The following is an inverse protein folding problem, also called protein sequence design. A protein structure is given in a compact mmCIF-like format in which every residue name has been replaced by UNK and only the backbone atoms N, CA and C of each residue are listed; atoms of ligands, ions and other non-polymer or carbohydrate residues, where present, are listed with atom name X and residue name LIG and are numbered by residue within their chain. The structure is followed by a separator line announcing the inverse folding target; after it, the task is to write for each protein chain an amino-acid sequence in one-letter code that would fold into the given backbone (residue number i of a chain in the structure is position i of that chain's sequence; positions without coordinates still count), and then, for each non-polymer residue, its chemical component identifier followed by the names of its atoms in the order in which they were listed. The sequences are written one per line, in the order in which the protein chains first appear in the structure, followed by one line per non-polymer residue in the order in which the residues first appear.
data_IF_813871563618
#
_entry.id   IF_813871563618
#
_cell.length_a   1.000
_cell.length_b   1.000
_cell.length_c   1.000
_cell.angle_alpha   90.00
_cell.angle_beta   90.00
_cell.angle_gamma   90.00
#
_symmetry.space_group_name_H-M   'P 1'
#
loop_
_entity.id
_entity.type
_entity.pdbx_description
1 polymer ?
#
# COMPACT_ATOMS: atom_id res chain seq x y z
N UNK A 1 15.65 -42.25 9.59
CA UNK A 1 14.69 -42.01 9.31
C UNK A 1 13.64 -43.10 8.42
N UNK A 2 12.17 -43.39 9.69
CA UNK A 2 11.19 -43.86 9.19
C UNK A 2 10.56 -43.51 7.81
N UNK A 3 10.14 -43.77 7.04
CA UNK A 3 8.82 -43.64 6.07
C UNK A 3 7.07 -44.51 6.18
N UNK A 4 6.60 -43.82 7.05
CA UNK A 4 5.09 -43.56 7.23
C UNK A 4 4.42 -44.03 6.30
N UNK A 5 4.85 -43.11 4.93
CA UNK A 5 4.09 -42.98 4.08
C UNK A 5 4.60 -42.84 2.76
N UNK A 6 4.04 -43.20 1.27
CA UNK A 6 4.59 -42.67 -0.13
C UNK A 6 3.67 -41.68 -0.31
N UNK A 7 3.86 -40.98 -1.31
CA UNK A 7 2.88 -40.49 -2.30
C UNK A 7 3.85 -39.98 -4.10
N UNK A 8 2.41 -40.12 -4.68
CA UNK A 8 3.16 -40.34 -6.59
C UNK A 8 3.89 -38.51 -6.31
N UNK A 9 4.48 -38.61 -7.85
CA UNK A 9 5.02 -37.40 -8.10
C UNK A 9 4.23 -36.00 -7.76
N UNK A 10 4.97 -35.21 -7.24
CA UNK A 10 3.96 -33.95 -6.78
C UNK A 10 4.04 -32.70 -7.69
N UNK A 11 2.45 -32.22 -8.23
CA UNK A 11 2.86 -31.83 -9.30
C UNK A 11 3.52 -30.32 -8.91
N UNK A 12 3.66 -29.89 -8.00
CA UNK A 12 5.20 -28.74 -7.39
C UNK A 12 6.03 -29.36 -6.49
N UNK A 13 7.30 -29.13 -7.13
CA UNK A 13 8.38 -29.78 -6.04
C UNK A 13 8.22 -28.69 -4.70
N UNK A 14 8.53 -28.94 -3.67
CA UNK A 14 8.82 -28.27 -2.21
C UNK A 14 10.21 -28.49 -2.00
N UNK A 15 11.07 -29.10 -2.18
CA UNK A 15 13.12 -28.10 -2.56
C UNK A 15 13.24 -28.12 -3.71
N UNK A 16 13.87 -27.51 -3.56
CA UNK A 16 15.09 -26.58 -4.72
C UNK A 16 14.58 -25.58 -5.58
N UNK A 17 15.39 -24.77 -6.41
CA UNK A 17 14.93 -23.30 -7.02
C UNK A 17 14.02 -23.51 -7.89
N UNK A 18 13.03 -24.64 -8.52
CA UNK A 18 12.36 -24.71 -9.55
C UNK A 18 11.11 -23.20 -9.56
N UNK A 19 11.19 -23.47 -10.57
CA UNK A 19 10.56 -21.73 -10.73
C UNK A 19 8.94 -22.41 -11.81
N UNK A 20 7.67 -21.80 -11.14
CA UNK A 20 6.24 -23.08 -11.86
C UNK A 20 5.81 -21.44 -11.81
N UNK A 21 4.92 -21.54 -13.25
CA UNK A 21 3.43 -21.06 -13.46
C UNK A 21 3.09 -20.43 -12.67
N UNK A 22 2.55 -18.92 -12.07
CA UNK A 22 1.19 -18.50 -11.02
C UNK A 22 0.24 -19.48 -10.83
N UNK A 23 -0.60 -19.81 -11.90
CA UNK A 23 -1.84 -20.64 -11.85
C UNK A 23 -1.55 -21.57 -11.11
N UNK A 24 -0.29 -22.66 -11.44
CA UNK A 24 0.04 -24.14 -10.72
C UNK A 24 0.46 -23.76 -9.14
N UNK A 25 1.31 -22.79 -8.79
CA UNK A 25 1.13 -22.25 -7.73
C UNK A 25 -0.16 -22.33 -6.60
N UNK A 26 -1.42 -21.45 -7.29
CA UNK A 26 -2.27 -21.06 -6.42
C UNK A 26 -2.48 -22.26 -6.54
N UNK A 27 -3.33 -22.79 -7.91
CA UNK A 27 -3.78 -24.43 -7.37
C UNK A 27 -3.41 -25.44 -6.86
N UNK A 28 -2.25 -25.45 -6.32
CA UNK A 28 -1.16 -26.55 -5.04
C UNK A 28 -1.08 -25.41 -4.27
N UNK A 29 -1.49 -24.56 -3.72
CA UNK A 29 -0.99 -23.43 -2.62
C UNK A 29 -0.47 -24.10 -1.57
N UNK A 30 -0.86 -25.22 -1.11
CA UNK A 30 -0.40 -26.10 0.22
C UNK A 30 0.76 -27.01 0.26
N UNK A 31 1.48 -27.28 -1.34
CA UNK A 31 2.72 -27.46 -1.88
C UNK A 31 3.32 -26.22 -1.95
N UNK A 32 3.04 -25.42 -2.16
CA UNK A 32 4.32 -23.85 -3.04
C UNK A 32 4.33 -23.16 -1.02
N UNK A 33 3.38 -23.14 -0.53
CA UNK A 33 3.85 -22.86 1.14
C UNK A 33 4.61 -23.72 1.73
N UNK A 34 5.04 -24.86 1.40
CA UNK A 34 6.00 -25.71 1.80
C UNK A 34 7.79 -25.44 1.50
N UNK A 35 7.74 -24.68 0.55
CA UNK A 35 8.92 -24.30 -0.20
C UNK A 35 9.38 -23.09 0.87
N UNK A 36 10.69 -23.12 0.73
CA UNK A 36 11.30 -22.08 1.47
C UNK A 36 10.99 -20.52 1.37
N UNK A 37 11.29 -19.67 -0.06
CA UNK A 37 11.13 -18.20 -0.12
C UNK A 37 9.70 -18.45 0.36
N UNK A 38 8.54 -19.05 -0.14
CA UNK A 38 7.35 -18.97 0.23
C UNK A 38 6.56 -18.87 1.76
N UNK A 39 7.39 -20.10 2.17
CA UNK A 39 7.25 -20.51 3.50
C UNK A 39 7.95 -18.76 4.71
N UNK A 40 9.03 -18.54 4.25
CA UNK A 40 9.97 -17.45 5.09
C UNK A 40 8.78 -16.41 4.64
N UNK A 41 8.56 -15.60 3.38
CA UNK A 41 7.65 -14.91 3.25
C UNK A 41 6.26 -14.64 4.72
N UNK A 42 5.91 -15.81 4.64
CA UNK A 42 4.73 -16.04 5.59
C UNK A 42 5.25 -15.51 6.92
N UNK A 43 6.40 -16.64 7.08
CA UNK A 43 6.90 -16.52 8.75
C UNK A 43 7.05 -14.96 8.79
N UNK A 44 8.05 -14.08 8.25
CA UNK A 44 8.13 -13.16 8.17
C UNK A 44 7.12 -11.46 8.62
N UNK A 45 5.45 -11.93 7.56
CA UNK A 45 4.45 -11.44 7.69
C UNK A 45 3.84 -11.36 8.83
N UNK A 46 4.19 -12.86 9.51
CA UNK A 46 3.60 -13.18 11.31
C UNK A 46 4.43 -12.16 11.88
N UNK A 47 6.01 -12.29 11.67
CA UNK A 47 7.18 -11.61 12.53
C UNK A 47 6.43 -9.92 12.57
N UNK A 48 6.12 -9.40 11.38
CA UNK A 48 5.89 -7.80 11.27
C UNK A 48 4.86 -7.56 11.58
N UNK A 49 3.77 -8.25 11.81
CA UNK A 49 2.30 -7.97 12.44
C UNK A 49 2.50 -8.16 14.14
N UNK A 50 2.89 -9.03 14.51
CA UNK A 50 3.78 -9.43 15.91
C UNK A 50 4.12 -8.19 16.26
N UNK A 51 5.48 -7.50 15.65
CA UNK A 51 5.81 -6.44 15.88
C UNK A 51 4.88 -5.45 15.83
N UNK A 52 4.19 -5.16 14.66
CA UNK A 52 3.24 -3.65 14.83
C UNK A 52 2.27 -3.79 16.04
N UNK A 53 1.57 -5.04 16.27
CA UNK A 53 1.19 -5.33 17.69
C UNK A 53 1.39 -4.53 19.03
N UNK A 54 3.15 -5.05 19.33
CA UNK A 54 3.57 -4.71 20.58
C UNK A 54 3.94 -3.27 20.30
N UNK A 55 4.12 -2.62 19.49
CA UNK A 55 4.52 -1.33 18.96
C UNK A 55 3.38 -0.21 18.96
N UNK A 56 2.04 -0.74 18.87
CA UNK A 56 0.97 -0.24 18.96
C UNK A 56 0.52 0.19 20.47
N UNK A 57 0.90 -0.91 20.69
CA UNK A 57 -0.11 -1.02 22.57
C UNK A 57 1.12 -0.58 23.12
N UNK A 58 2.60 -1.13 22.99
CA UNK A 58 3.56 0.05 24.07
C UNK A 58 2.82 1.57 23.59
N UNK A 59 2.36 1.89 22.67
CA UNK A 59 2.29 3.21 22.56
C UNK A 59 1.19 3.47 23.01
N UNK A 60 0.46 3.09 23.51
CA UNK A 60 -0.96 3.22 24.00
C UNK A 60 -2.74 3.33 23.81
N UNK A 61 -2.25 2.52 22.54
CA UNK A 61 -3.41 1.79 21.75
C UNK A 61 -4.53 0.68 22.07
N UNK A 62 -5.56 1.05 21.86
CA UNK A 62 -6.20 -0.17 22.37
C UNK A 62 -6.09 -0.94 21.10
N UNK A 63 -6.36 -2.11 20.66
CA UNK A 63 -6.95 -3.43 19.62
C UNK A 63 -8.22 -3.47 19.37
N UNK A 64 -8.79 -3.34 18.07
CA UNK A 64 -10.39 -3.40 18.40
C UNK A 64 -10.10 -4.82 16.84
N UNK A 65 -11.26 -5.52 16.80
CA UNK A 65 -12.22 -6.14 16.37
C UNK A 65 -13.16 -5.18 15.63
N UNK A 66 -13.78 -5.30 14.62
CA UNK A 66 -14.95 -4.71 14.18
C UNK A 66 -15.57 -5.84 13.18
N UNK A 67 -16.72 -5.37 13.20
CA UNK A 67 -17.89 -6.35 12.49
C UNK A 67 -17.21 -6.40 10.88
N UNK A 68 -17.34 -7.64 10.37
CA UNK A 68 -17.43 -7.96 8.73
C UNK A 68 -18.33 -7.96 7.94
N UNK A 69 -19.29 -8.01 8.42
CA UNK A 69 -20.69 -8.28 8.01
C UNK A 69 -21.11 -7.09 8.20
N UNK A 70 -21.17 -5.79 7.27
CA UNK A 70 -21.90 -4.50 7.89
C UNK A 70 -22.65 -4.08 6.76
N UNK A 71 -23.20 -3.03 6.78
CA UNK A 71 -23.62 -2.16 5.48
C UNK A 71 -22.97 -1.51 4.94
N UNK A 72 -23.35 -1.42 3.32
CA UNK A 72 -22.23 -0.57 2.51
C UNK A 72 -21.99 1.04 2.86
N UNK A 73 -20.75 1.00 2.70
CA UNK A 73 -20.40 2.74 3.08
C UNK A 73 -19.90 3.11 2.00
N UNK A 74 -20.01 4.41 1.56
CA UNK A 74 -19.92 5.16 0.47
C UNK A 74 -17.93 5.60 0.15
N UNK A 75 -17.28 4.79 0.01
CA UNK A 75 -15.84 5.06 0.68
C UNK A 75 -14.78 4.54 -0.61
N UNK A 76 -15.59 4.80 -1.79
CA UNK A 76 -15.29 4.93 -2.61
C UNK A 76 -15.14 3.94 -4.11
N UNK A 77 -14.82 2.67 -3.35
CA UNK A 77 -14.51 1.76 -3.94
C UNK A 77 -16.03 0.79 -4.09
N UNK A 78 -15.69 -0.69 -5.10
CA UNK A 78 -17.28 -1.09 -5.01
C UNK A 78 -17.18 -1.95 -4.13
N UNK A 79 -18.14 -2.03 -3.48
CA UNK A 79 -18.44 -3.52 -2.74
C UNK A 79 -18.61 -4.53 -2.89
N UNK A 80 -17.92 -5.66 -2.11
CA UNK A 80 -18.62 -7.04 -1.98
C UNK A 80 -19.46 -7.31 -1.33
N UNK A 81 -20.54 -7.80 -1.86
CA UNK A 81 -22.04 -8.17 -1.29
C UNK A 81 -22.29 -9.60 -0.81
N UNK A 82 -22.80 -10.16 0.26
CA UNK A 82 -23.49 -11.11 0.72
C UNK A 82 -24.56 -11.34 0.58
N UNK A 83 -25.46 -11.84 -0.04
CA UNK A 83 -26.90 -11.88 0.25
C UNK A 83 -27.15 -12.25 1.73
N UNK A 84 -28.26 -11.74 2.16
CA UNK A 84 -29.04 -12.07 3.63
C UNK A 84 -29.78 -13.36 2.81
N UNK A 85 -29.59 -14.14 3.88
CA UNK A 85 -30.54 -15.60 4.00
C UNK A 85 -32.00 -15.59 4.80
N UNK A 86 -32.22 -14.29 5.62
CA UNK A 86 -32.99 -14.16 6.57
C UNK A 86 -34.13 -12.76 6.18
N UNK A 87 -33.07 -11.85 4.82
CA UNK A 87 -34.22 -10.91 4.22
C UNK A 87 -33.68 -11.22 3.18
N UNK A 88 -35.07 -11.18 2.22
CA UNK A 88 -34.76 -12.21 0.52
C UNK A 88 -34.90 -10.16 0.43
N UNK A 89 -33.76 -10.17 -1.01
CA UNK A 89 -33.53 -8.88 -1.36
C UNK A 89 -32.63 -7.86 -0.70
N UNK A 90 -32.14 -7.95 0.68
CA UNK A 90 -31.67 -7.11 1.47
C UNK A 90 -29.94 -8.29 1.21
N UNK A 91 -28.44 -7.05 1.27
CA UNK A 91 -27.45 -7.62 1.39
C UNK A 91 -26.86 -7.08 2.15
N UNK A 92 -25.80 -8.09 2.69
CA UNK A 92 -24.31 -6.95 3.54
C UNK A 92 -23.47 -7.05 2.62
N UNK A 93 -22.60 -5.64 3.29
CA UNK A 93 -21.29 -5.78 2.46
C UNK A 93 -20.03 -6.06 2.98
N UNK A 94 -19.21 -6.28 2.38
CA UNK A 94 -18.15 -6.40 3.25
C UNK A 94 -16.76 -5.21 3.21
N UNK A 95 -16.51 -4.94 4.33
CA UNK A 95 -16.00 -3.34 4.39
C UNK A 95 -15.12 -3.17 4.07
N UNK A 96 -14.97 -1.59 3.14
CA UNK A 96 -14.06 -1.50 2.39
C UNK A 96 -12.30 -1.00 3.53
N UNK A 97 -12.90 -0.42 4.79
CA UNK A 97 -12.23 -0.07 5.75
C UNK A 97 -13.01 0.10 7.15
N UNK A 98 -12.69 0.10 8.29
CA UNK A 98 -13.74 -0.17 9.79
C UNK A 98 -14.19 1.53 9.69
N UNK A 99 -14.12 2.40 8.81
CA UNK A 99 -13.90 4.13 9.09
C UNK A 99 -15.35 4.66 10.16
N UNK A 100 -16.70 3.98 9.26
CA UNK A 100 -17.31 4.53 10.61
C UNK A 100 -17.48 3.81 11.81
N UNK A 101 -17.09 2.26 12.40
CA UNK A 101 -16.94 1.88 13.51
C UNK A 101 -15.64 2.45 14.13
N UNK A 102 -14.70 2.70 13.61
CA UNK A 102 -13.53 3.52 14.88
C UNK A 102 -13.98 4.76 14.82
N UNK A 103 -15.09 6.00 13.75
CA UNK A 103 -15.23 6.85 14.78
C UNK A 103 -16.45 6.45 15.61
N UNK A 104 -17.35 5.62 15.77
CA UNK A 104 -17.82 5.20 16.93
C UNK A 104 -17.17 5.13 18.24
N UNK A 105 -15.84 3.98 17.88
CA UNK A 105 -15.63 4.08 19.24
C UNK A 105 -15.22 5.14 19.68
N UNK A 106 -14.08 6.29 18.70
CA UNK A 106 -13.87 7.73 19.50
C UNK A 106 -14.78 7.93 20.00
N UNK A 107 -16.04 8.43 19.40
CA UNK A 107 -17.23 9.03 20.49
C UNK A 107 -17.41 7.93 21.38
N UNK A 108 -16.80 7.03 21.46
CA UNK A 108 -17.42 6.20 23.00
C UNK A 108 -16.51 6.45 24.33
N UNK A 109 -15.70 7.14 23.95
CA UNK A 109 -14.21 7.51 24.72
C UNK A 109 -13.42 6.91 24.77
N UNK A 110 -12.58 6.36 23.75
CA UNK A 110 -11.44 5.70 23.33
C UNK A 110 -10.45 6.70 22.63
N UNK A 111 -9.28 6.79 23.16
CA UNK A 111 -8.67 8.20 22.48
C UNK A 111 -7.62 7.64 21.85
N UNK A 112 -7.31 6.50 21.40
CA UNK A 112 -6.44 5.67 20.70
C UNK A 112 -6.90 4.34 20.83
N UNK A 113 -7.46 3.81 18.98
CA UNK A 113 -7.69 2.56 18.88
C UNK A 113 -6.63 2.37 17.48
N UNK A 114 -6.58 1.22 17.59
CA UNK A 114 -5.84 0.85 16.59
C UNK A 114 -6.38 -0.90 15.50
N UNK A 115 -6.34 -1.60 15.10
CA UNK A 115 -6.93 -2.62 14.13
C UNK A 115 -5.80 -3.24 12.96
N UNK A 116 -5.40 -4.38 12.76
CA UNK A 116 -5.37 -4.80 11.23
C UNK A 116 -6.34 -5.46 10.72
N UNK A 117 -6.81 -4.29 10.20
CA UNK A 117 -8.51 -4.49 9.33
C UNK A 117 -8.06 -5.24 8.43
N UNK A 118 -9.03 -6.55 8.09
CA UNK A 118 -9.36 -6.73 6.77
C UNK A 118 -9.86 -6.02 5.49
N UNK A 119 -9.58 -5.63 4.80
CA UNK A 119 -10.52 -5.06 3.79
C UNK A 119 -10.33 -5.34 2.49
N UNK A 120 -11.90 -5.11 2.24
CA UNK A 120 -12.46 -5.97 0.71
C UNK A 120 -12.96 -4.89 -0.33
N UNK A 121 -12.12 -4.63 -1.33
CA UNK A 121 -12.57 -3.90 -2.64
C UNK A 121 -12.84 -4.26 -3.92
N UNK A 122 -14.08 -4.53 -4.13
CA UNK A 122 -14.26 -5.29 -5.86
C UNK A 122 -13.86 -4.20 -6.92
N UNK A 123 -12.50 -4.00 -6.92
CA UNK A 123 -11.69 -3.09 -7.64
C UNK A 123 -10.57 -4.22 -8.81
N UNK A 124 -10.71 -3.78 -9.73
CA UNK A 124 -9.46 -4.47 -11.00
C UNK A 124 -8.41 -4.58 -9.85
N UNK A 125 -7.99 -5.92 -9.94
CA UNK A 125 -6.88 -6.36 -9.17
C UNK A 125 -5.47 -5.78 -10.00
N UNK A 126 -4.68 -5.18 -9.03
CA UNK A 126 -3.09 -4.80 -9.53
C UNK A 126 -2.59 -6.16 -9.10
N UNK A 127 -1.74 -7.04 -9.80
CA UNK A 127 -1.23 -8.10 -9.83
C UNK A 127 0.18 -7.46 -8.50
N UNK A 128 0.83 -6.07 -8.45
CA UNK A 128 2.02 -6.00 -7.76
C UNK A 128 1.27 -4.79 -6.70
N UNK A 129 0.52 -5.04 -6.36
CA UNK A 129 -0.23 -4.01 -5.31
C UNK A 129 -1.34 -4.14 -4.26
N UNK A 130 -2.55 -4.26 -5.03
CA UNK A 130 -3.74 -4.37 -4.64
C UNK A 130 -4.67 -5.64 -4.91
N UNK A 131 -4.47 -6.90 -4.57
CA UNK A 131 -5.69 -8.01 -3.97
C UNK A 131 -7.09 -6.92 -3.59
N UNK A 132 -8.21 -7.94 -4.14
CA UNK A 132 -9.25 -7.30 -3.66
C UNK A 132 -9.53 -7.47 -2.17
N UNK A 133 -8.86 -8.48 -1.80
CA UNK A 133 -9.02 -8.38 0.15
C UNK A 133 -7.17 -8.22 0.48
N UNK A 134 -7.29 -7.44 1.37
CA UNK A 134 -5.78 -6.64 1.55
C UNK A 134 -6.34 -6.49 3.48
N UNK A 135 -4.71 -6.18 4.16
CA UNK A 135 -4.68 -5.83 5.81
C UNK A 135 -4.15 -4.49 5.57
N UNK A 136 -5.07 -3.96 6.34
CA UNK A 136 -4.42 -2.29 7.30
C UNK A 136 -3.71 -2.31 8.27
N UNK A 137 -3.03 -1.78 8.58
CA UNK A 137 -3.01 -0.97 9.85
C UNK A 137 -3.81 0.16 10.08
N UNK A 138 -4.46 -0.27 10.84
CA UNK A 138 -5.48 1.22 10.79
C UNK A 138 -5.76 1.52 12.18
N UNK A 139 -5.98 2.90 12.39
CA UNK A 139 -5.48 3.97 13.33
C UNK A 139 -6.31 4.82 13.86
N UNK A 140 -7.11 5.69 14.90
CA UNK A 140 -7.81 6.79 14.83
C UNK A 140 -6.93 7.07 16.32
N UNK A 141 -7.29 8.29 16.37
CA UNK A 141 -6.55 9.17 17.72
C UNK A 141 -7.67 10.34 18.61
N UNK A 142 -7.87 10.45 19.09
CA UNK A 142 -9.30 11.67 19.66
C UNK A 142 -7.98 12.62 20.14
N UNK A 143 -8.27 14.56 20.27
CA UNK A 143 -7.79 15.06 20.45
C UNK A 143 -6.23 15.58 20.04
N UNK A 144 -6.05 15.00 18.70
CA UNK A 144 -4.94 15.43 18.13
C UNK A 144 -4.66 16.17 17.09
N UNK A 145 -3.81 16.46 16.62
CA UNK A 145 -2.88 17.79 14.89
C UNK A 145 -2.90 16.27 14.29
N UNK A 146 -2.57 16.53 13.31
CA UNK A 146 -1.96 15.82 11.87
C UNK A 146 -0.48 15.58 12.59
N UNK A 147 0.24 16.40 12.99
CA UNK A 147 1.68 16.35 13.79
C UNK A 147 1.75 15.46 14.99
N UNK A 148 0.62 15.34 15.61
CA UNK A 148 1.21 14.44 16.58
C UNK A 148 0.43 12.73 15.85
N UNK A 149 0.12 12.77 14.86
CA UNK A 149 -0.36 11.05 14.17
C UNK A 149 0.91 10.94 13.75
N UNK A 150 1.38 11.85 13.00
CA UNK A 150 2.69 11.67 12.23
C UNK A 150 3.94 10.83 13.64
N UNK A 151 4.35 11.87 14.77
CA UNK A 151 4.93 11.60 15.68
C UNK A 151 4.52 10.03 16.48
N UNK A 152 3.17 9.81 16.68
CA UNK A 152 3.20 8.50 16.85
C UNK A 152 3.03 7.55 16.08
N UNK A 153 3.14 7.28 14.68
CA UNK A 153 3.34 6.19 13.85
C UNK A 153 4.84 6.55 13.16
N UNK A 154 5.58 7.20 13.17
CA UNK A 154 6.89 6.90 12.56
C UNK A 154 7.93 6.15 13.26
N UNK A 155 7.92 6.19 14.99
CA UNK A 155 8.42 5.12 16.16
C UNK A 155 8.13 3.76 15.40
N UNK A 156 6.26 3.92 15.63
CA UNK A 156 6.06 2.47 15.29
C UNK A 156 6.58 1.99 13.37
N UNK A 157 5.98 2.55 12.63
CA UNK A 157 6.96 1.85 11.14
C UNK A 157 8.69 2.09 11.28
N UNK A 158 9.22 2.54 11.37
CA UNK A 158 10.50 2.82 11.79
C UNK A 158 11.25 1.82 12.34
N UNK A 159 10.44 1.99 13.52
CA UNK A 159 10.98 0.54 14.52
C UNK A 159 10.54 -1.17 13.43
N UNK A 160 9.75 -1.34 12.68
CA UNK A 160 9.52 -2.08 12.13
C UNK A 160 10.47 -2.43 10.87
N UNK A 161 10.75 -1.07 10.10
CA UNK A 161 12.06 -1.56 9.00
C UNK A 161 13.14 -1.79 9.94
N UNK A 162 13.62 -1.05 11.13
CA UNK A 162 14.79 -1.51 11.44
C UNK A 162 14.75 -3.11 12.47
N UNK A 163 13.77 -3.61 12.71
CA UNK A 163 13.92 -4.89 13.24
C UNK A 163 13.94 -6.42 12.19
N UNK A 164 13.98 -5.40 10.65
CA UNK A 164 13.48 -6.64 9.53
C UNK A 164 13.99 -6.25 8.58
N UNK A 165 15.45 -5.21 8.92
CA UNK A 165 15.90 -4.42 7.67
C UNK A 165 17.51 -5.70 7.29
N UNK A 166 17.84 -6.77 8.15
CA UNK A 166 18.78 -7.68 7.77
C UNK A 166 19.70 -6.58 7.11
N UNK A 167 20.30 -6.49 8.05
CA UNK A 167 21.79 -5.41 7.70
C UNK A 167 21.74 -3.99 6.72
N UNK A 168 20.50 -3.99 6.11
CA UNK A 168 20.21 -3.07 5.29
C UNK A 168 20.31 -1.16 6.39
N UNK A 169 20.52 -0.35 5.39
CA UNK A 169 20.76 0.79 5.83
C UNK A 169 19.30 1.37 5.90
N UNK A 170 18.50 1.92 7.12
CA UNK A 170 17.22 2.51 7.08
C UNK A 170 17.38 4.32 7.71
N UNK A 171 16.91 5.02 7.00
CA UNK A 171 16.66 6.42 7.46
C UNK A 171 16.44 6.44 9.37
N UNK A 172 17.38 6.80 9.84
CA UNK A 172 17.26 7.09 11.18
C UNK A 172 16.16 8.62 11.91
N UNK A 173 16.15 9.61 10.71
CA UNK A 173 15.77 10.77 11.32
C UNK A 173 14.36 10.89 10.64
N UNK A 174 14.08 11.99 11.14
CA UNK A 174 12.52 12.05 10.99
C UNK A 174 12.23 12.16 9.22
N UNK A 175 10.93 11.68 9.01
CA UNK A 175 10.53 11.28 7.70
C UNK A 175 10.04 12.44 7.12
N UNK A 176 10.83 12.70 5.99
CA UNK A 176 10.60 13.84 5.05
C UNK A 176 8.91 14.41 4.59
N UNK A 177 8.74 15.18 5.66
CA UNK A 177 7.08 15.55 5.07
C UNK A 177 7.13 16.84 3.66
N UNK A 178 6.51 16.27 2.90
CA UNK A 178 6.46 16.93 1.49
C UNK A 178 4.40 17.36 1.13
N UNK A 179 4.30 18.31 1.13
CA UNK A 179 2.90 19.00 0.70
C UNK A 179 2.90 17.83 -0.51
N UNK A 180 0.85 17.69 -0.68
CA UNK A 180 0.94 17.13 -1.60
C UNK A 180 1.03 17.81 -2.48
N UNK A 181 0.57 19.28 -3.05
CA UNK A 181 0.81 19.82 -4.29
C UNK A 181 2.24 20.02 -5.11
N UNK A 182 3.43 20.15 -3.57
CA UNK A 182 4.71 19.60 -3.78
C UNK A 182 5.41 18.45 -4.36
N UNK A 183 4.49 17.49 -3.97
CA UNK A 183 4.88 15.75 -4.26
C UNK A 183 4.38 15.81 -6.13
N UNK A 184 2.98 16.20 -6.39
CA UNK A 184 2.64 16.26 -7.87
C UNK A 184 3.31 16.97 -8.84
N UNK A 185 3.95 18.63 -8.21
CA UNK A 185 4.57 19.22 -9.13
C UNK A 185 6.25 18.87 -9.14
N UNK A 186 6.64 18.75 -8.45
CA UNK A 186 8.19 17.93 -8.47
C UNK A 186 8.73 16.40 -8.77
N UNK A 187 7.42 15.15 -8.83
CA UNK A 187 7.31 14.09 -8.44
C UNK A 187 6.77 13.31 -9.32
N UNK A 188 4.85 14.49 -9.95
CA UNK A 188 4.21 13.19 -10.39
C UNK A 188 3.29 12.73 -10.24
N UNK A 189 3.58 12.53 -8.68
CA UNK A 189 3.08 11.00 -7.84
C UNK A 189 2.25 11.38 -6.44
N UNK A 190 1.79 11.07 -6.03
CA UNK A 190 1.35 11.58 -4.28
C UNK A 190 1.93 10.14 -3.59
N UNK A 191 2.98 9.38 -3.82
CA UNK A 191 3.82 8.81 -3.57
C UNK A 191 5.63 8.73 -4.07
N UNK A 192 5.80 9.52 -4.06
CA UNK A 192 7.32 9.93 -4.52
C UNK A 192 8.16 8.78 -3.80
N UNK A 193 9.40 8.66 -4.68
CA UNK A 193 10.27 7.59 -4.42
C UNK A 193 11.15 8.60 -4.62
N UNK A 194 11.91 8.67 -3.36
CA UNK A 194 12.71 10.02 -3.15
C UNK A 194 14.32 9.47 -2.90
N UNK A 195 14.33 8.22 -3.47
CA UNK A 195 15.31 7.66 -4.05
C UNK A 195 15.96 8.05 -5.88
N UNK A 196 14.74 8.20 -6.67
CA UNK A 196 14.74 8.61 -7.69
C UNK A 196 15.10 10.29 -7.76
N UNK A 197 16.46 10.65 -8.47
CA UNK A 197 16.74 12.25 -8.41
C UNK A 197 16.10 12.90 -9.55
N UNK A 198 15.13 12.49 -10.21
CA UNK A 198 14.40 13.08 -11.58
C UNK A 198 13.28 14.02 -10.94
N UNK A 199 13.59 15.35 -11.16
CA UNK A 199 12.81 16.13 -10.64
C UNK A 199 11.68 16.60 -11.89
N UNK A 200 10.31 17.17 -11.97
CA UNK A 200 10.04 17.89 -12.66
C UNK A 200 10.43 19.35 -12.45
N UNK A 201 10.71 20.04 -13.44
CA UNK A 201 10.98 21.37 -13.79
C UNK A 201 9.89 22.27 -14.02
N UNK A 202 9.41 23.38 -13.75
CA UNK A 202 8.89 24.31 -14.42
C UNK A 202 9.88 25.25 -15.22
N UNK A 203 9.53 25.20 -16.39
CA UNK A 203 10.32 25.63 -17.70
C UNK A 203 9.56 26.83 -18.12
N UNK A 204 8.50 27.16 -17.93
CA UNK A 204 7.48 28.13 -18.73
C UNK A 204 8.69 29.54 -19.11
N UNK A 205 9.19 30.08 -17.93
CA UNK A 205 9.82 31.20 -18.16
C UNK A 205 11.07 31.10 -19.30
N UNK A 206 11.41 29.65 -20.11
CA UNK A 206 12.68 29.26 -21.02
C UNK A 206 11.25 29.55 -22.58
N UNK A 207 10.48 29.46 -22.42
CA UNK A 207 9.26 29.19 -23.38
C UNK A 207 8.32 30.71 -23.66
N UNK A 208 8.37 31.65 -22.38
CA UNK A 208 7.91 32.62 -22.66
C UNK A 208 8.70 34.05 -23.92
N UNK A 209 7.91 34.04 -24.81
CA UNK A 209 8.00 34.88 -25.70
C UNK A 209 9.51 34.00 -27.22
N UNK A 210 9.30 32.85 -26.66
CA UNK A 210 10.45 32.15 -27.35
C UNK A 210 9.68 31.77 -29.21
N UNK A 211 10.25 31.58 -30.33
CA UNK A 211 9.56 31.51 -31.66
C UNK A 211 8.99 29.69 -31.62
N UNK A 212 8.89 29.29 -30.57
CA UNK A 212 8.14 27.59 -30.20
C UNK A 212 6.78 28.12 -30.03
N UNK A 213 5.61 28.54 -31.04
CA UNK A 213 4.68 28.90 -31.10
C UNK A 213 3.72 28.34 -30.85
N UNK A 214 3.67 27.10 -30.50
CA UNK A 214 3.10 25.85 -29.71
C UNK A 214 3.10 26.59 -27.68
N UNK A 215 3.85 26.58 -27.62
CA UNK A 215 4.39 26.62 -25.75
C UNK A 215 4.18 28.16 -25.99
N UNK A 216 4.81 29.08 -26.55
CA UNK A 216 4.64 30.71 -26.48
C UNK A 216 2.86 31.47 -26.22
N UNK A 217 2.13 30.84 -27.41
CA UNK A 217 0.34 30.72 -27.10
C UNK A 217 -0.10 30.32 -26.19
N UNK A 218 0.11 29.22 -26.11
CA UNK A 218 -0.10 28.49 -24.74
C UNK A 218 0.08 29.44 -23.23
N UNK A 219 1.38 29.55 -23.49
CA UNK A 219 1.68 30.56 -21.82
C UNK A 219 0.93 32.07 -21.67
N UNK A 220 0.63 32.34 -23.14
CA UNK A 220 0.34 33.67 -23.16
C UNK A 220 -1.60 33.69 -22.80
N UNK A 221 -2.01 31.93 -22.83
CA UNK A 221 -3.23 32.19 -22.25
C UNK A 221 -3.41 31.28 -20.39
N UNK A 222 -1.91 31.87 -20.00
CA UNK A 222 -1.91 31.03 -18.62
C UNK A 222 -1.51 29.85 -18.38
N UNK A 223 -0.77 29.01 -19.81
CA UNK A 223 -0.38 27.61 -19.81
C UNK A 223 1.12 27.44 -18.82
N UNK A 224 1.28 26.31 -18.71
CA UNK A 224 2.51 26.28 -17.70
C UNK A 224 3.39 25.40 -18.43
N UNK A 225 4.54 25.26 -18.53
CA UNK A 225 5.20 24.47 -19.09
C UNK A 225 6.29 23.86 -18.19
N UNK A 226 6.52 22.31 -17.94
CA UNK A 226 7.08 21.54 -17.61
C UNK A 226 8.53 20.44 -18.11
N UNK A 227 9.61 20.54 -17.87
CA UNK A 227 10.27 19.17 -17.83
C UNK A 227 10.75 18.22 -17.06
N UNK A 228 10.73 16.73 -17.55
CA UNK A 228 11.26 16.39 -16.68
C UNK A 228 12.75 16.10 -17.26
N UNK A 229 13.79 15.86 -16.80
CA UNK A 229 15.62 15.53 -17.38
C UNK A 229 15.23 13.84 -18.14
N UNK A 230 15.80 13.78 -18.84
CA UNK A 230 16.27 12.27 -19.27
C UNK A 230 17.48 11.78 -19.70
N UNK A 231 18.19 11.76 -18.26
CA UNK A 231 19.67 11.27 -18.80
C UNK A 231 19.95 10.12 -20.02
N UNK A 232 21.45 10.26 -20.45
CA UNK A 232 20.96 9.68 -21.55
C UNK A 232 20.96 9.20 -23.05
N UNK A 233 19.52 9.71 -23.09
CA UNK A 233 18.18 9.47 -23.68
C UNK A 233 18.17 10.78 -25.29
N UNK A 234 19.44 11.45 -25.10
CA UNK A 234 19.40 12.86 -26.28
C UNK A 234 19.50 11.78 -27.87
N UNK A 235 20.00 10.55 -27.25
CA UNK A 235 20.22 9.46 -28.64
C UNK A 235 19.21 8.78 -29.13
N UNK A 236 18.18 8.82 -28.47
CA UNK A 236 16.74 7.92 -28.29
C UNK A 236 16.39 8.57 -29.95
N UNK A 237 15.49 7.38 -30.73
CA UNK A 237 14.77 8.33 -31.66
C UNK A 237 13.38 8.43 -30.92
N UNK A 238 12.26 9.11 -31.35
CA UNK A 238 11.11 9.65 -30.93
C UNK A 238 10.42 8.69 -30.41
N UNK A 239 10.28 7.37 -31.21
CA UNK A 239 9.36 6.34 -30.35
C UNK A 239 9.86 5.92 -29.27
N UNK A 240 11.06 6.25 -28.84
CA UNK A 240 11.38 6.38 -27.22
C UNK A 240 10.14 7.20 -26.24
N UNK A 241 9.85 8.29 -26.90
CA UNK A 241 9.16 9.06 -26.17
C UNK A 241 7.57 8.94 -26.36
N UNK A 242 7.21 8.61 -26.64
CA UNK A 242 5.92 8.22 -27.58
C UNK A 242 5.40 7.00 -26.37
#
# INVERSE_FOLDING_TARGET
VEVLSQTDVLPIQVYGDNDYPEELRLKYRYLDLRREEMRNNILLRSQVISSIRRRMTDSGFVEFQTPILTASSPEGARDFLVPSRLHPGRFYALPQAPQIFKQMIMVSGFDRYFQIAPCFRDEDGRSDRSPGEFYQLDLEMAFVTQDDVFDAIEPVIGGIFKEFANGRAVTDDKWTRIPYAESILKYGSDKPDLRNPLLITDVTGSFSGSNFGLFSKNIDKGAIVRAIPAPGSAGQPRSFFD
#
